data_IF_376128609792
#
_entry.id   IF_376128609792
#
_cell.length_a   1.000
_cell.length_b   1.000
_cell.length_c   1.000
_cell.angle_alpha   90.00
_cell.angle_beta   90.00
_cell.angle_gamma   90.00
#
_symmetry.space_group_name_H-M   'P 1'
#
loop_
_entity.id
_entity.type
_entity.pdbx_description
1 polymer ?
#
# COMPACT_ATOMS: atom_id res chain seq x y z
N UNK A 1 25.02 -45.74 25.98
CA UNK A 1 24.04 -44.39 26.04
C UNK A 1 24.00 -43.72 24.57
N UNK A 2 22.91 -43.69 23.76
CA UNK A 2 23.00 -43.48 22.67
C UNK A 2 22.13 -41.96 22.42
N UNK A 3 23.11 -40.68 22.16
CA UNK A 3 22.93 -39.68 22.21
C UNK A 3 22.47 -39.41 20.21
N UNK A 4 21.46 -39.87 19.72
CA UNK A 4 20.42 -39.37 18.93
C UNK A 4 20.62 -37.81 18.80
N UNK A 5 21.13 -37.04 18.47
CA UNK A 5 20.96 -35.63 17.98
C UNK A 5 19.43 -35.27 17.03
N UNK A 6 18.73 -34.36 17.45
CA UNK A 6 17.30 -34.53 17.12
C UNK A 6 17.81 -33.61 15.49
N UNK A 7 17.48 -33.97 14.65
CA UNK A 7 17.49 -33.67 12.96
C UNK A 7 16.47 -32.05 13.07
N UNK A 8 17.25 -31.13 13.10
CA UNK A 8 16.09 -29.91 12.62
C UNK A 8 15.32 -30.08 11.80
N UNK A 9 14.22 -30.21 12.05
CA UNK A 9 13.11 -29.84 11.79
C UNK A 9 13.01 -29.05 10.57
N UNK A 10 13.38 -28.70 9.55
CA UNK A 10 13.19 -27.68 8.44
C UNK A 10 11.94 -26.97 8.55
N UNK A 11 11.74 -25.78 9.50
CA UNK A 11 10.67 -25.12 9.58
C UNK A 11 10.44 -24.52 8.05
N UNK A 12 9.28 -25.12 7.62
CA UNK A 12 8.58 -24.20 6.54
C UNK A 12 7.71 -23.18 7.36
N UNK A 13 8.50 -22.33 6.59
CA UNK A 13 8.22 -21.14 7.10
C UNK A 13 6.73 -20.77 6.31
N UNK A 14 6.00 -20.21 7.30
CA UNK A 14 4.66 -19.99 7.14
C UNK A 14 4.18 -18.42 6.24
N UNK A 15 3.20 -19.12 5.10
CA UNK A 15 3.16 -17.79 4.03
C UNK A 15 2.05 -17.12 4.82
N UNK A 16 1.41 -16.12 4.90
CA UNK A 16 0.25 -15.57 5.26
C UNK A 16 -0.35 -14.63 4.16
N UNK A 17 -1.51 -14.48 3.69
CA UNK A 17 -2.53 -13.70 3.38
C UNK A 17 -2.36 -12.66 3.83
N UNK A 18 -2.76 -11.24 3.21
CA UNK A 18 -2.47 -9.66 3.94
C UNK A 18 -3.51 -9.64 5.07
N UNK A 19 -4.53 -10.75 5.00
CA UNK A 19 -6.22 -10.31 6.02
C UNK A 19 -4.54 -11.04 7.45
N UNK A 20 -4.62 -12.62 7.33
CA UNK A 20 -4.04 -13.09 8.09
C UNK A 20 -2.64 -12.21 8.81
N UNK A 21 -1.76 -11.81 7.48
CA UNK A 21 -1.00 -10.99 8.12
C UNK A 21 -1.31 -10.06 9.12
N UNK A 22 -2.41 -9.35 9.21
CA UNK A 22 -3.06 -8.13 10.04
C UNK A 22 -3.41 -8.31 11.18
N UNK A 23 -3.72 -9.45 10.97
CA UNK A 23 -4.41 -10.31 12.24
C UNK A 23 -3.63 -10.83 13.17
N UNK A 24 -2.10 -11.42 12.70
CA UNK A 24 -0.80 -11.67 12.96
C UNK A 24 -0.18 -10.42 13.94
N UNK A 25 -0.29 -9.91 13.15
CA UNK A 25 0.57 -8.18 13.91
C UNK A 25 -0.53 -7.15 14.55
N UNK A 26 -1.82 -7.61 15.06
CA UNK A 26 -2.30 -7.34 15.88
C UNK A 26 -3.42 -5.88 15.82
N UNK A 27 -3.33 -5.59 14.17
CA UNK A 27 -3.95 -4.19 13.35
C UNK A 27 -5.15 -3.94 13.29
N UNK A 28 -6.14 -5.33 13.03
CA UNK A 28 -7.11 -4.94 13.14
C UNK A 28 -7.91 -5.12 14.31
N UNK A 29 -8.94 -4.61 14.64
CA UNK A 29 -9.99 -4.55 16.12
C UNK A 29 -10.30 -6.20 16.01
N UNK A 30 -10.54 -6.88 17.14
CA UNK A 30 -10.62 -8.13 16.95
C UNK A 30 -12.01 -8.08 17.48
N UNK A 31 -12.86 -6.63 17.78
CA UNK A 31 -14.44 -6.85 17.69
C UNK A 31 -14.92 -6.31 16.44
N UNK A 32 -14.18 -6.20 15.56
CA UNK A 32 -15.03 -5.42 14.23
C UNK A 32 -14.58 -6.40 13.26
N UNK A 33 -15.32 -7.64 13.10
CA UNK A 33 -15.08 -8.28 11.91
C UNK A 33 -14.81 -7.81 10.41
N UNK A 34 -14.99 -6.38 10.32
CA UNK A 34 -15.23 -5.70 8.84
C UNK A 34 -13.90 -4.75 8.65
N UNK A 35 -13.07 -4.36 10.15
CA UNK A 35 -11.97 -3.77 10.07
C UNK A 35 -10.94 -3.87 9.04
N UNK A 36 -10.57 -3.17 8.11
CA UNK A 36 -9.83 -3.75 6.88
C UNK A 36 -8.63 -2.39 7.48
N UNK A 37 -8.37 -1.92 8.57
CA UNK A 37 -7.57 -0.78 8.66
C UNK A 37 -6.37 -1.24 8.74
N UNK A 38 -5.70 -2.65 9.47
CA UNK A 38 -4.80 -3.21 9.09
C UNK A 38 -4.32 -3.84 7.79
N UNK A 39 -5.42 -4.37 6.98
CA UNK A 39 -5.07 -4.73 5.60
C UNK A 39 -4.59 -3.45 4.62
N UNK A 40 -5.11 -2.54 4.96
CA UNK A 40 -5.21 -1.07 4.34
C UNK A 40 -3.48 -0.67 4.39
N UNK A 41 -3.38 -0.79 5.70
CA UNK A 41 -1.76 -0.23 6.30
C UNK A 41 -0.67 -1.02 5.28
N UNK A 42 -1.03 -2.68 5.72
CA UNK A 42 0.02 -3.36 5.04
C UNK A 42 0.38 -3.10 3.48
N UNK A 43 -1.03 -2.91 2.54
CA UNK A 43 -0.89 -2.81 1.24
C UNK A 43 -0.17 -1.47 1.30
N UNK A 44 -0.89 -0.34 1.90
CA UNK A 44 -0.32 1.24 1.73
C UNK A 44 1.57 1.03 2.08
N UNK A 45 2.04 0.22 2.78
CA UNK A 45 3.57 -0.34 3.30
C UNK A 45 4.19 -1.40 2.44
N UNK A 46 3.60 -1.49 1.57
CA UNK A 46 3.80 -2.25 0.12
C UNK A 46 4.22 -1.62 -0.57
N UNK A 47 2.97 -0.61 -1.06
CA UNK A 47 3.10 0.42 -2.19
C UNK A 47 4.01 1.33 -2.13
N UNK A 48 4.33 2.05 -0.53
CA UNK A 48 4.88 3.75 -0.18
C UNK A 48 6.17 3.60 0.53
N UNK A 49 6.34 2.21 1.76
CA UNK A 49 7.31 2.39 2.63
C UNK A 49 8.15 1.02 2.34
N UNK A 50 7.95 0.33 1.63
CA UNK A 50 8.92 -0.82 0.99
C UNK A 50 8.82 -1.81 1.83
N UNK A 51 7.88 -2.30 2.33
CA UNK A 51 7.54 -3.67 3.43
C UNK A 51 7.94 -4.94 2.18
N UNK A 52 8.68 -5.58 3.26
CA UNK A 52 8.97 -6.85 2.69
C UNK A 52 7.82 -7.66 2.63
N UNK A 53 7.99 -8.32 1.33
CA UNK A 53 6.89 -8.90 0.88
C UNK A 53 7.04 -9.93 -0.42
N UNK A 54 5.97 -11.16 -0.23
CA UNK A 54 6.09 -12.25 -1.65
C UNK A 54 5.02 -12.42 -2.22
N UNK A 55 5.27 -12.49 -3.63
CA UNK A 55 4.28 -12.44 -5.00
C UNK A 55 4.12 -14.17 -5.12
N UNK A 56 2.87 -14.75 -4.19
CA UNK A 56 2.67 -16.42 -4.80
C UNK A 56 1.70 -16.37 -5.72
N UNK A 57 0.91 -16.74 -7.34
CA UNK A 57 -0.04 -16.91 -7.90
C UNK A 57 -0.51 -15.34 -8.17
N UNK A 58 0.25 -14.24 -8.21
CA UNK A 58 -0.12 -13.18 -8.27
C UNK A 58 -0.68 -12.37 -7.23
N UNK A 59 -0.79 -12.88 -5.81
CA UNK A 59 -1.23 -12.77 -4.76
C UNK A 59 -0.24 -12.48 -3.53
N UNK A 60 -0.58 -11.03 -2.65
CA UNK A 60 0.41 -11.00 -1.96
C UNK A 60 0.52 -11.32 -0.87
N UNK A 61 1.32 -11.97 -0.16
CA UNK A 61 2.00 -12.46 0.86
C UNK A 61 2.75 -12.32 1.40
N UNK A 62 2.87 -12.74 2.87
CA UNK A 62 4.54 -12.28 4.23
C UNK A 62 4.45 -13.81 4.56
N UNK A 63 5.85 -13.79 4.68
CA UNK A 63 6.16 -14.85 5.60
C UNK A 63 6.61 -14.27 6.71
N UNK A 64 6.72 -15.07 8.05
CA UNK A 64 7.01 -14.86 9.18
C UNK A 64 8.37 -14.28 9.37
N UNK A 65 9.19 -14.22 8.67
CA UNK A 65 10.08 -13.46 9.13
C UNK A 65 9.72 -12.15 8.41
N UNK A 66 9.10 -12.03 6.84
CA UNK A 66 8.90 -10.71 6.89
C UNK A 66 7.71 -10.13 7.96
N UNK A 67 7.19 -10.33 8.44
CA UNK A 67 5.95 -10.01 10.02
C UNK A 67 6.90 -9.52 11.02
N UNK A 68 7.85 -10.03 11.28
CA UNK A 68 8.98 -10.07 12.41
C UNK A 68 9.68 -8.38 11.57
N UNK A 69 10.43 -8.44 10.77
CA UNK A 69 10.75 -6.91 10.00
C UNK A 69 9.77 -5.90 10.11
N UNK A 70 8.46 -6.15 9.60
CA UNK A 70 7.47 -5.49 9.43
C UNK A 70 6.63 -4.86 11.32
N UNK A 71 6.92 -5.63 11.64
CA UNK A 71 6.47 -5.55 13.37
C UNK A 71 8.16 -4.37 13.72
N UNK A 72 9.39 -5.05 13.42
CA UNK A 72 9.99 -3.86 13.70
C UNK A 72 10.57 -2.63 13.49
N UNK A 73 10.02 -1.95 12.12
CA UNK A 73 10.05 -1.68 11.76
C UNK A 73 8.72 -0.41 12.18
N UNK A 74 7.66 -0.82 12.38
CA UNK A 74 6.44 -0.51 12.86
C UNK A 74 6.73 -0.13 14.51
N UNK A 75 7.13 -0.16 15.73
CA UNK A 75 7.75 -0.06 16.87
C UNK A 75 9.20 0.80 16.30
N UNK A 76 9.69 1.33 15.39
CA UNK A 76 10.94 1.89 15.32
C UNK A 76 10.58 3.04 14.21
N UNK A 77 8.88 3.53 13.91
CA UNK A 77 8.45 3.84 13.56
C UNK A 77 8.59 5.52 13.91
N UNK A 78 10.40 6.09 14.55
CA UNK A 78 9.95 7.36 15.23
C UNK A 78 9.95 8.50 14.23
N UNK A 79 8.69 8.70 14.62
CA UNK A 79 8.53 10.44 14.33
C UNK A 79 8.93 11.19 12.99
N UNK A 80 8.83 10.91 11.94
CA UNK A 80 9.02 11.65 10.12
C UNK A 80 7.79 12.49 10.58
N UNK A 81 7.79 13.38 11.20
CA UNK A 81 6.75 14.41 10.88
C UNK A 81 7.05 14.69 9.62
N UNK A 82 5.98 14.75 8.99
CA UNK A 82 6.08 16.26 7.89
C UNK A 82 6.68 16.19 6.53
N UNK A 83 6.59 15.29 5.77
CA UNK A 83 6.77 15.52 4.45
C UNK A 83 5.37 16.54 3.83
N UNK A 84 5.52 17.72 3.93
CA UNK A 84 4.21 18.57 3.58
C UNK A 84 3.86 18.26 1.77
N UNK A 85 2.79 17.61 1.77
CA UNK A 85 2.14 17.27 0.68
C UNK A 85 2.07 18.70 -0.42
N UNK A 86 3.04 18.77 -1.28
CA UNK A 86 3.41 19.37 -2.76
C UNK A 86 1.60 19.01 -3.11
N UNK A 87 0.80 20.22 -3.07
CA UNK A 87 -0.37 20.52 -3.76
C UNK A 87 0.46 20.73 -5.54
N UNK A 88 -0.79 19.52 -5.83
CA UNK A 88 -0.50 19.92 -7.38
C UNK A 88 -1.25 20.94 -7.28
N UNK A 89 -0.67 22.15 -8.55
CA UNK A 89 -1.39 23.50 -8.64
C UNK A 89 -1.99 22.69 -10.23
N UNK A 90 -3.46 22.58 -9.83
CA UNK A 90 -4.43 22.65 -10.86
C UNK A 90 -4.08 23.76 -11.92
N UNK A 91 -3.61 23.47 -12.77
CA UNK A 91 -3.28 24.59 -14.04
C UNK A 91 -4.74 25.08 -14.94
N UNK A 92 -5.25 26.30 -14.36
CA UNK A 92 -6.38 27.02 -14.72
C UNK A 92 -6.29 26.58 -16.90
N UNK A 93 -7.52 26.21 -17.17
CA UNK A 93 -7.84 25.97 -18.13
C UNK A 93 -7.54 27.30 -19.04
N UNK A 94 -6.21 27.12 -20.09
CA UNK A 94 -5.96 28.02 -21.21
C UNK A 94 -7.10 28.37 -21.88
N UNK A 95 -7.87 29.68 -21.87
CA UNK A 95 -8.60 30.13 -22.65
C UNK A 95 -7.84 30.08 -23.85
N UNK A 96 -8.54 29.22 -24.84
CA UNK A 96 -7.93 28.90 -26.68
C UNK A 96 -8.84 30.12 -27.03
N UNK A 97 -8.34 31.28 -27.98
CA UNK A 97 -8.42 32.01 -28.83
C UNK A 97 -9.06 31.50 -30.60
N UNK A 98 -10.55 31.80 -30.41
CA UNK A 98 -10.87 31.94 -31.65
C UNK A 98 -10.59 31.25 -32.88
N UNK A 99 -11.77 30.90 -34.13
CA UNK A 99 -11.78 32.12 -35.40
C UNK A 99 -13.20 31.96 -35.78
N UNK A 100 -13.52 33.32 -36.22
CA UNK A 100 -14.39 33.90 -36.89
C UNK A 100 -15.52 33.05 -38.04
N UNK A 101 -16.33 33.55 -37.52
CA UNK A 101 -18.20 33.05 -38.13
C UNK A 101 -18.16 34.39 -38.76
N UNK A 102 -18.45 34.96 -40.52
CA UNK A 102 -18.86 35.82 -41.24
C UNK A 102 -19.92 36.37 -40.62
N UNK A 103 -20.20 37.71 -40.98
CA UNK A 103 -20.87 38.67 -41.26
C UNK A 103 -21.37 38.68 -42.34
N UNK A 104 -22.92 38.69 -42.55
CA UNK A 104 -23.42 38.22 -43.74
C UNK A 104 -24.32 39.44 -43.51
N UNK A 105 -24.14 40.65 -44.58
CA UNK A 105 -25.21 42.27 -44.83
C UNK A 105 -24.38 42.28 -46.10
N UNK A 106 -24.60 43.26 -47.24
CA UNK A 106 -26.41 43.46 -47.19
C UNK A 106 -26.74 43.34 -48.95
N UNK A 107 -27.97 43.77 -48.97
CA UNK A 107 -28.30 44.76 -50.23
C UNK A 107 -30.05 45.01 -50.32
N UNK A 108 -30.09 45.96 -50.21
CA UNK A 108 -31.58 47.42 -50.28
C UNK A 108 -31.55 47.20 -51.74
N UNK A 109 -32.99 46.84 -52.50
CA UNK A 109 -33.72 47.90 -53.31
C UNK A 109 -34.87 47.99 -53.35
#
# INVERSE_FOLDING_TARGET
>A
MSTRKPTPTKQLEGFYNVKQAAEKLGLNDPTDPDDESGIRWLRDGVNHKGFPHHRMSGRLVFSDSDLADIAAMHRNASARRGRPRRARASAPAAESPQPAGKQLQPIAA
#
